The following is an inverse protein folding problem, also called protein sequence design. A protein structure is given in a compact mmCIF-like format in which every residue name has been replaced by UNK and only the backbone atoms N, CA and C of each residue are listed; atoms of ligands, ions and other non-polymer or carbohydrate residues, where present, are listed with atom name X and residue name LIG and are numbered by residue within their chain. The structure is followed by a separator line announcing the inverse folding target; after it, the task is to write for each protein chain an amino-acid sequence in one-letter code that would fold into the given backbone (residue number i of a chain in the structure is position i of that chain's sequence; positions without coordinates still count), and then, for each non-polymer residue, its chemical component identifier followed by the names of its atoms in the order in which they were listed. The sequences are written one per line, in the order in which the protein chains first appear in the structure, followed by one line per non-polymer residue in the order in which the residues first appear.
data_IF_640887128066
#
_entry.id   IF_640887128066
#
_cell.length_a   1.000
_cell.length_b   1.000
_cell.length_c   1.000
_cell.angle_alpha   90.00
_cell.angle_beta   90.00
_cell.angle_gamma   90.00
#
_symmetry.space_group_name_H-M   'P 1'
#
loop_
_entity.id
_entity.type
_entity.pdbx_description
1 polymer ?
#
# COMPACT_ATOMS: atom_id res chain seq x y z
N UNK A 1 -15.58 12.52 -33.97
CA UNK A 1 -16.49 13.40 -32.68
C UNK A 1 -16.65 12.21 -31.61
N UNK A 2 -16.30 10.96 -31.72
CA UNK A 2 -16.85 9.96 -30.48
C UNK A 2 -15.91 9.50 -29.49
N UNK A 3 -14.38 9.85 -29.29
CA UNK A 3 -13.15 9.14 -28.73
C UNK A 3 -13.19 9.60 -27.80
N UNK A 4 -13.13 10.20 -27.28
CA UNK A 4 -12.69 11.05 -26.08
C UNK A 4 -13.25 10.88 -24.61
N UNK A 5 -14.54 10.95 -24.44
CA UNK A 5 -15.46 10.83 -24.02
C UNK A 5 -15.54 9.44 -23.10
N UNK A 6 -15.29 8.11 -24.12
CA UNK A 6 -15.71 7.24 -23.95
C UNK A 6 -14.22 6.49 -22.93
N UNK A 7 -13.13 7.31 -23.18
CA UNK A 7 -11.70 6.81 -22.34
C UNK A 7 -11.37 7.68 -21.07
N UNK A 8 -12.34 7.92 -20.63
CA UNK A 8 -12.30 8.73 -18.95
C UNK A 8 -13.32 7.80 -18.66
N UNK A 9 -12.36 6.37 -17.82
CA UNK A 9 -13.23 5.73 -16.86
C UNK A 9 -13.83 6.13 -15.96
N UNK A 10 -13.73 6.81 -14.84
CA UNK A 10 -13.88 7.74 -14.04
C UNK A 10 -13.59 9.18 -14.21
N UNK A 11 -14.24 10.26 -14.05
CA UNK A 11 -13.99 11.64 -13.78
C UNK A 11 -13.46 11.78 -12.54
N UNK A 12 -12.44 12.58 -12.80
CA UNK A 12 -11.36 12.98 -11.31
C UNK A 12 -11.75 13.79 -10.61
N UNK A 13 -11.48 13.12 -9.02
CA UNK A 13 -12.51 14.28 -7.89
C UNK A 13 -10.98 15.75 -8.25
N UNK A 14 -11.73 16.88 -8.27
CA UNK A 14 -11.27 18.20 -8.53
C UNK A 14 -11.63 19.24 -7.17
N UNK A 15 -10.89 20.13 -6.91
CA UNK A 15 -11.10 20.91 -5.94
C UNK A 15 -12.39 21.83 -6.28
N UNK A 16 -13.07 22.20 -5.24
CA UNK A 16 -14.53 23.22 -5.44
C UNK A 16 -13.85 24.23 -6.27
N UNK A 17 -12.72 24.58 -6.19
CA UNK A 17 -12.34 25.69 -7.26
C UNK A 17 -12.30 25.82 -8.32
N UNK A 18 -11.58 24.52 -8.91
CA UNK A 18 -11.33 23.93 -10.00
C UNK A 18 -12.89 23.43 -11.10
N UNK A 19 -13.50 23.06 -10.02
CA UNK A 19 -15.12 22.93 -10.64
C UNK A 19 -15.73 24.33 -10.84
N UNK A 20 -15.40 25.17 -9.77
CA UNK A 20 -16.20 26.82 -10.44
C UNK A 20 -15.31 27.58 -11.38
N UNK A 21 -14.18 27.52 -11.93
CA UNK A 21 -13.62 28.01 -12.64
C UNK A 21 -14.34 27.08 -14.01
N UNK A 22 -14.48 25.91 -14.09
CA UNK A 22 -14.78 25.32 -15.42
C UNK A 22 -16.34 25.60 -15.36
N UNK A 23 -16.91 26.04 -14.86
CA UNK A 23 -18.47 26.40 -14.94
C UNK A 23 -18.72 28.00 -15.45
N UNK A 24 -17.63 28.81 -15.18
CA UNK A 24 -17.40 30.12 -15.20
C UNK A 24 -17.09 30.35 -17.02
N UNK A 25 -15.64 29.90 -17.08
CA UNK A 25 -15.21 29.86 -18.74
C UNK A 25 -14.50 28.78 -19.24
N UNK A 26 -15.49 27.62 -19.21
CA UNK A 26 -14.85 26.43 -20.44
C UNK A 26 -15.95 26.11 -20.69
N UNK A 27 -14.74 25.56 -21.97
CA UNK A 27 -15.88 24.95 -23.06
C UNK A 27 -15.83 23.65 -22.51
N UNK A 28 -16.90 22.60 -23.13
CA UNK A 28 -17.12 21.01 -22.57
C UNK A 28 -15.49 20.26 -23.49
N UNK A 29 -15.01 20.86 -24.27
CA UNK A 29 -13.77 20.18 -25.00
C UNK A 29 -12.56 20.94 -24.12
N UNK A 30 -12.65 21.70 -23.61
CA UNK A 30 -11.45 22.07 -22.71
C UNK A 30 -11.54 21.07 -21.21
N UNK A 31 -12.76 20.87 -20.79
CA UNK A 31 -12.78 20.27 -19.56
C UNK A 31 -12.12 18.44 -20.14
N UNK A 32 -12.54 18.23 -21.11
CA UNK A 32 -12.17 16.73 -21.40
C UNK A 32 -10.62 16.89 -21.74
N UNK A 33 -9.72 17.67 -22.43
CA UNK A 33 -8.57 17.93 -22.36
C UNK A 33 -7.77 17.84 -20.77
N UNK A 34 -8.41 18.54 -20.54
CA UNK A 34 -7.93 19.05 -18.43
C UNK A 34 -7.71 17.51 -17.79
N UNK A 35 -8.63 16.74 -17.89
CA UNK A 35 -9.04 15.61 -17.27
C UNK A 35 -7.84 14.78 -17.73
N UNK A 36 -8.04 14.51 -18.78
CA UNK A 36 -7.02 13.70 -19.63
C UNK A 36 -5.34 14.25 -19.21
N UNK A 37 -5.14 15.72 -19.48
CA UNK A 37 -3.69 16.27 -18.57
C UNK A 37 -3.59 15.92 -17.52
N UNK A 38 -4.37 16.28 -16.59
CA UNK A 38 -4.54 15.88 -15.40
C UNK A 38 -3.74 14.31 -14.70
N UNK A 39 -4.93 13.79 -15.59
CA UNK A 39 -5.01 11.84 -15.67
C UNK A 39 -3.08 11.86 -15.80
N UNK A 40 -2.62 11.68 -17.14
CA UNK A 40 -1.43 12.13 -17.72
C UNK A 40 -0.52 12.40 -16.42
N UNK A 41 -0.38 13.45 -15.92
CA UNK A 41 0.46 14.08 -15.13
C UNK A 41 0.98 13.23 -13.84
N UNK A 42 -0.63 12.67 -13.17
CA UNK A 42 0.04 11.60 -11.99
C UNK A 42 0.14 10.58 -12.44
N UNK A 43 -0.05 9.75 -13.78
CA UNK A 43 0.89 8.83 -14.38
C UNK A 43 1.94 9.05 -14.39
N UNK A 44 2.34 10.12 -15.44
CA UNK A 44 3.83 10.51 -15.33
C UNK A 44 4.92 10.50 -13.61
N UNK A 45 3.82 11.39 -12.95
CA UNK A 45 4.52 11.31 -11.42
C UNK A 45 4.82 10.10 -10.89
N UNK A 46 3.67 9.38 -11.00
CA UNK A 46 3.63 7.90 -10.34
C UNK A 46 4.85 7.08 -10.99
N UNK A 47 4.71 7.07 -12.61
CA UNK A 47 6.07 6.48 -13.19
C UNK A 47 7.49 6.98 -12.69
N UNK A 48 7.63 8.27 -12.38
CA UNK A 48 8.93 8.71 -11.84
C UNK A 48 9.23 8.23 -11.15
N UNK A 49 8.18 8.09 -9.98
CA UNK A 49 8.08 7.77 -8.04
C UNK A 49 8.51 6.25 -8.42
N UNK A 50 8.11 5.03 -9.40
CA UNK A 50 8.44 4.11 -9.52
C UNK A 50 9.79 3.93 -10.66
N UNK A 51 9.98 4.56 -11.28
CA UNK A 51 11.50 4.04 -11.86
C UNK A 51 12.71 4.78 -11.16
N UNK A 52 12.54 5.74 -10.08
CA UNK A 52 13.22 6.04 -8.95
C UNK A 52 12.99 5.05 -7.40
N UNK A 53 12.00 4.14 -7.65
CA UNK A 53 12.63 3.21 -6.36
C UNK A 53 12.89 1.73 -7.30
N UNK A 54 13.87 1.46 -5.96
CA UNK A 54 14.70 0.34 -6.06
C UNK A 54 14.02 -1.08 -5.92
N UNK A 55 12.65 -0.66 -5.97
CA UNK A 55 12.01 -1.91 -5.73
C UNK A 55 11.55 -3.05 -6.56
N UNK A 56 11.40 -2.12 -8.39
CA UNK A 56 11.32 -2.37 -9.48
C UNK A 56 12.38 -3.51 -9.89
N UNK A 57 13.83 -2.61 -9.70
CA UNK A 57 14.78 -3.90 -9.60
C UNK A 57 15.15 -5.38 -9.68
N UNK A 58 14.85 -5.92 -10.57
CA UNK A 58 15.62 -7.42 -10.43
C UNK A 58 16.31 -7.74 -9.29
N UNK A 59 16.02 -8.77 -8.56
CA UNK A 59 17.10 -9.05 -7.46
C UNK A 59 17.08 -8.14 -6.50
N UNK A 60 16.39 -6.95 -6.23
CA UNK A 60 16.63 -6.11 -5.08
C UNK A 60 16.18 -6.79 -3.44
N UNK A 61 14.93 -7.13 -4.02
CA UNK A 61 14.28 -7.73 -2.73
C UNK A 61 14.70 -9.46 -2.33
N UNK A 62 16.00 -9.43 -3.43
CA UNK A 62 16.57 -10.59 -2.59
C UNK A 62 18.21 -10.33 -1.99
N UNK A 63 18.11 -8.98 -2.36
CA UNK A 63 19.03 -8.81 -1.44
C UNK A 63 18.73 -8.21 -0.03
N UNK A 64 17.73 -8.36 0.35
CA UNK A 64 17.11 -7.67 1.25
C UNK A 64 17.31 -9.02 2.27
N UNK A 65 17.73 -10.41 1.73
CA UNK A 65 17.53 -11.29 2.99
C UNK A 65 18.38 -11.48 4.23
N UNK A 66 19.61 -10.37 3.72
CA UNK A 66 20.41 -10.07 4.75
C UNK A 66 19.91 -9.49 6.43
N UNK A 67 18.42 -9.00 6.30
CA UNK A 67 17.48 -8.74 7.20
C UNK A 67 17.49 -9.08 7.83
N UNK A 68 16.89 -10.24 7.62
CA UNK A 68 17.02 -12.24 8.66
C UNK A 68 18.09 -12.23 9.20
N UNK A 69 17.70 -12.39 10.94
CA UNK A 69 19.10 -12.61 11.63
C UNK A 69 19.54 -13.77 11.02
N UNK A 70 19.24 -14.84 10.58
CA UNK A 70 19.67 -15.86 10.19
C UNK A 70 20.93 -15.86 9.36
N UNK A 71 20.48 -14.79 8.16
CA UNK A 71 21.17 -14.64 7.15
C UNK A 71 22.26 -13.46 7.59
N UNK A 72 22.24 -13.16 8.52
CA UNK A 72 22.94 -12.17 8.83
C UNK A 72 24.67 -12.33 9.34
N UNK A 73 24.94 -13.79 8.94
CA UNK A 73 26.29 -14.57 9.20
C UNK A 73 26.90 -14.69 7.60
N UNK A 74 25.88 -14.31 6.44
CA UNK A 74 26.31 -15.21 5.17
C UNK A 74 27.71 -14.20 4.59
N UNK A 75 28.32 -14.79 3.93
CA UNK A 75 29.43 -13.98 3.45
C UNK A 75 28.85 -13.09 2.57
N UNK A 76 28.01 -13.16 1.78
CA UNK A 76 27.11 -12.87 0.55
C UNK A 76 26.83 -11.40 1.32
N UNK A 77 25.87 -11.01 2.53
CA UNK A 77 25.35 -10.05 3.69
C UNK A 77 26.12 -8.45 3.33
N UNK A 78 27.40 -8.58 2.93
CA UNK A 78 28.02 -7.78 2.80
C UNK A 78 27.82 -6.73 1.52
N UNK A 79 28.53 -7.68 0.29
CA UNK A 79 28.12 -7.49 -1.08
C UNK A 79 26.64 -6.49 -1.33
N UNK A 80 25.52 -7.44 -0.17
CA UNK A 80 23.78 -6.74 -0.17
C UNK A 80 23.74 -5.70 0.08
N UNK A 81 24.24 -5.85 1.02
CA UNK A 81 24.49 -4.45 1.93
C UNK A 81 25.47 -3.15 0.78
N UNK A 82 26.10 -3.06 0.49
CA UNK A 82 26.91 -2.30 -0.37
C UNK A 82 25.98 -2.06 -2.02
N UNK A 83 25.24 -2.86 -2.05
CA UNK A 83 24.77 -3.17 -3.05
C UNK A 83 23.07 -2.25 -2.87
N UNK A 84 22.54 -2.35 -1.75
CA UNK A 84 21.24 -1.95 -1.07
C UNK A 84 21.61 -0.25 -0.68
N UNK A 85 22.65 0.14 0.40
CA UNK A 85 23.38 1.17 0.36
C UNK A 85 23.02 2.67 -0.38
N UNK A 86 23.91 1.35 -2.00
CA UNK A 86 24.28 2.36 -3.40
C UNK A 86 22.86 3.13 -4.04
N UNK A 87 21.76 2.04 -3.71
CA UNK A 87 20.32 2.15 -4.40
C UNK A 87 19.45 2.92 -3.70
N UNK A 88 19.64 2.82 -1.92
CA UNK A 88 18.91 4.02 -1.14
C UNK A 88 19.32 5.17 -1.26
N UNK A 89 18.74 6.17 -1.81
CA UNK A 89 18.63 7.39 -1.92
C UNK A 89 18.67 8.30 -0.35
N UNK A 90 18.68 7.71 0.68
CA UNK A 90 18.77 8.35 2.39
C UNK A 90 19.64 9.00 2.99
N UNK A 91 21.12 8.79 1.86
CA UNK A 91 22.40 10.06 2.31
C UNK A 91 23.57 8.93 2.82
N UNK A 92 22.87 7.68 3.04
CA UNK A 92 23.91 6.53 3.77
C UNK A 92 25.08 6.31 3.01
N UNK A 93 25.81 6.10 3.80
CA UNK A 93 27.24 5.98 3.48
C UNK A 93 27.63 4.62 2.83
N UNK A 94 27.53 3.92 1.68
CA UNK A 94 27.60 2.68 1.87
C UNK A 94 29.27 2.00 1.85
N UNK A 95 30.14 2.61 2.40
CA UNK A 95 31.60 1.96 3.00
C UNK A 95 31.39 2.15 4.57
N UNK A 96 30.55 2.97 5.24
CA UNK A 96 30.50 3.26 6.72
C UNK A 96 29.87 2.38 7.15
N UNK A 97 28.41 2.20 6.23
CA UNK A 97 27.48 1.09 6.34
C UNK A 97 28.34 -0.50 6.44
N UNK A 98 28.74 -0.49 5.78
CA UNK A 98 29.51 -2.22 5.51
C UNK A 98 30.59 -2.07 6.60
N UNK A 99 31.00 -1.68 6.72
CA UNK A 99 32.09 -1.41 8.32
C UNK A 99 31.52 -1.83 9.25
N UNK A 100 30.24 -0.43 9.75
CA UNK A 100 29.53 -1.36 10.83
C UNK A 100 28.54 -2.56 10.27
N UNK A 101 28.49 -2.67 9.81
CA UNK A 101 28.15 -4.22 9.37
C UNK A 101 28.84 -5.43 9.74
N UNK A 102 30.20 -5.48 9.58
CA UNK A 102 31.44 -6.19 10.17
C UNK A 102 31.71 -6.29 11.64
N UNK A 103 31.48 -5.16 11.94
CA UNK A 103 31.54 -4.96 13.45
C UNK A 103 30.54 -5.56 14.26
N UNK A 104 29.01 -5.55 13.53
CA UNK A 104 27.54 -6.02 13.88
C UNK A 104 27.97 -7.60 13.83
N UNK A 105 28.73 -8.10 13.30
CA UNK A 105 28.88 -9.71 12.85
C UNK A 105 29.94 -10.74 13.53
N UNK A 106 30.57 -9.60 14.52
CA UNK A 106 31.76 -9.97 15.48
C UNK A 106 30.69 -10.06 16.57
N UNK A 107 29.81 -9.38 16.93
CA UNK A 107 29.23 -9.18 18.36
C UNK A 107 28.75 -10.24 18.64
N UNK A 108 28.40 -11.26 19.70
CA UNK A 108 27.23 -11.92 20.21
C UNK A 108 26.14 -11.45 20.11
N UNK A 109 25.07 -11.69 19.12
CA UNK A 109 24.04 -11.30 19.31
C UNK A 109 22.88 -11.69 20.43
N UNK A 110 21.36 -11.26 20.51
CA UNK A 110 20.40 -11.27 21.32
C UNK A 110 20.52 -13.00 21.72
N UNK A 111 20.10 -13.03 23.33
CA UNK A 111 20.90 -14.76 23.32
C UNK A 111 19.53 -15.69 23.63
N UNK A 112 18.00 -14.60 22.74
CA UNK A 112 16.67 -15.11 23.13
C UNK A 112 16.30 -15.30 21.45
N UNK A 113 14.84 -16.08 21.70
CA UNK A 113 14.28 -16.36 20.76
C UNK A 113 12.94 -15.23 20.17
N UNK A 114 13.64 -14.28 19.89
CA UNK A 114 12.77 -12.94 19.05
C UNK A 114 11.92 -13.81 17.83
N UNK A 115 11.08 -13.91 17.72
CA UNK A 115 9.95 -14.63 16.78
C UNK A 115 10.03 -12.88 15.58
N UNK A 116 10.16 -12.09 16.02
CA UNK A 116 10.31 -11.09 15.13
C UNK A 116 10.86 -10.03 14.81
N UNK A 117 11.35 -9.77 13.32
CA UNK A 117 12.53 -9.16 12.94
C UNK A 117 12.48 -7.38 13.19
N UNK A 118 11.53 -6.81 13.60
CA UNK A 118 10.83 -5.60 14.17
C UNK A 118 12.09 -5.17 15.72
N UNK A 119 11.53 -6.13 16.49
CA UNK A 119 12.30 -6.34 17.87
C UNK A 119 13.47 -6.60 17.57
N UNK A 120 14.35 -7.85 16.69
CA UNK A 120 15.48 -8.03 16.74
C UNK A 120 16.17 -6.75 16.04
N UNK A 121 15.82 -6.11 15.06
CA UNK A 121 16.67 -4.75 15.34
C UNK A 121 16.82 -3.75 15.63
N UNK A 122 15.76 -3.39 16.65
CA UNK A 122 15.33 -2.35 17.46
C UNK A 122 16.41 -2.79 18.86
N UNK A 123 16.99 -3.97 19.08
CA UNK A 123 18.12 -4.07 20.32
C UNK A 123 19.47 -3.27 20.03
N UNK A 124 19.70 -3.16 18.32
CA UNK A 124 20.87 -2.34 18.14
C UNK A 124 20.72 -1.29 18.30
N UNK A 125 19.51 -0.80 17.42
CA UNK A 125 18.96 0.59 17.31
C UNK A 125 19.30 1.21 18.62
N UNK A 126 18.90 0.55 19.51
CA UNK A 126 19.09 1.36 20.92
C UNK A 126 20.87 1.42 21.72
N UNK A 127 21.25 0.69 20.99
CA UNK A 127 22.77 0.93 21.41
C UNK A 127 23.79 1.95 21.24
N UNK A 128 24.04 2.78 22.32
CA UNK A 128 24.39 3.94 22.16
C UNK A 128 25.97 3.45 22.40
N UNK A 129 27.06 4.50 21.91
CA UNK A 129 28.54 4.25 22.39
C UNK A 129 28.53 5.26 23.97
N UNK A 130 29.97 5.31 24.55
CA UNK A 130 30.50 6.15 26.18
C UNK A 130 30.27 7.20 25.61
N UNK A 131 30.15 7.92 24.36
CA UNK A 131 29.14 9.27 23.99
C UNK A 131 28.07 9.46 24.09
N UNK A 132 27.49 8.57 24.37
CA UNK A 132 26.03 8.49 24.06
C UNK A 132 25.37 8.84 22.50
N UNK A 133 25.93 8.83 21.46
CA UNK A 133 25.76 8.26 19.90
C UNK A 133 25.53 6.74 19.72
N UNK A 134 24.88 6.76 18.79
CA UNK A 134 24.51 5.65 18.45
C UNK A 134 25.83 5.02 17.72
N UNK A 135 25.60 3.41 18.50
CA UNK A 135 26.74 2.65 17.88
C UNK A 135 26.79 2.16 16.20
N UNK A 136 25.68 2.13 16.00
CA UNK A 136 25.53 2.04 14.16
C UNK A 136 24.82 2.87 13.99
N UNK A 137 25.29 4.45 13.63
CA UNK A 137 24.01 4.96 13.02
C UNK A 137 23.73 5.09 11.34
N UNK A 138 24.78 4.40 10.24
CA UNK A 138 24.32 4.63 8.97
C UNK A 138 23.75 3.20 8.71
N UNK A 139 24.55 1.78 9.66
CA UNK A 139 23.10 0.82 9.51
C UNK A 139 21.57 0.82 9.69
N UNK A 140 21.61 1.46 11.18
CA UNK A 140 19.93 1.65 11.63
C UNK A 140 19.57 2.63 11.18
N UNK A 141 19.87 3.66 9.88
CA UNK A 141 19.44 4.37 9.06
C UNK A 141 18.82 3.86 7.71
N UNK A 142 19.87 2.11 7.55
CA UNK A 142 19.61 1.61 6.22
C UNK A 142 18.66 0.76 6.15
N UNK A 143 18.77 0.15 7.19
CA UNK A 143 17.75 -0.98 7.82
C UNK A 143 16.44 -0.10 8.69
N UNK A 144 16.36 0.77 9.37
CA UNK A 144 14.74 1.11 8.98
C UNK A 144 14.35 2.11 8.26
N UNK A 145 14.67 2.22 7.09
CA UNK A 145 14.19 2.16 5.61
C UNK A 145 14.10 1.08 5.03
N UNK A 146 14.63 -0.19 5.17
CA UNK A 146 14.34 -1.40 4.58
C UNK A 146 13.03 -1.70 5.10
N UNK A 147 13.53 -2.23 6.64
CA UNK A 147 11.99 -2.35 7.53
C UNK A 147 11.15 -1.60 7.08
N UNK A 148 10.91 -0.24 6.62
CA UNK A 148 9.70 0.81 6.32
C UNK A 148 8.92 0.20 4.71
N UNK A 149 10.37 -0.34 3.65
CA UNK A 149 9.75 -0.49 2.72
C UNK A 149 8.97 -2.44 2.36
N UNK A 150 9.46 -2.72 3.46
CA UNK A 150 8.93 -4.48 3.65
C UNK A 150 7.86 -4.62 3.82
N UNK A 151 7.17 -3.57 4.47
CA UNK A 151 5.73 -3.89 5.53
C UNK A 151 4.62 -2.75 4.48
N UNK A 152 5.06 -1.93 3.62
CA UNK A 152 4.15 -0.34 2.89
C UNK A 152 3.27 -1.09 1.64
N UNK A 153 4.08 -2.10 1.00
CA UNK A 153 3.61 -2.47 0.01
C UNK A 153 2.51 -4.02 0.41
N UNK A 154 2.85 -4.53 1.25
CA UNK A 154 2.97 -5.69 1.78
C UNK A 154 1.22 -5.32 2.22
N UNK A 155 0.98 -4.32 3.03
CA UNK A 155 -0.67 -3.90 3.54
C UNK A 155 -1.55 -3.44 2.69
N UNK A 156 -1.33 -2.99 1.77
CA UNK A 156 -1.79 -2.18 0.70
C UNK A 156 -2.00 -3.57 -0.14
N UNK A 157 -1.05 -3.80 -0.63
CA UNK A 157 -1.17 -5.61 -1.67
C UNK A 157 -2.16 -6.58 -0.98
N UNK A 158 -1.86 -6.50 0.12
CA UNK A 158 -3.38 -7.54 0.75
C UNK A 158 -4.60 -7.11 1.16
N UNK A 159 -4.44 -5.42 1.26
CA UNK A 159 -5.52 -4.62 1.06
C UNK A 159 -6.41 -5.07 -0.14
N UNK A 160 -5.45 -4.83 -1.26
CA UNK A 160 -6.36 -5.05 -2.58
C UNK A 160 -6.36 -6.12 -3.13
N UNK A 161 -5.12 -7.83 -2.51
CA UNK A 161 -5.71 -9.13 -3.20
C UNK A 161 -7.33 -9.23 -2.03
N UNK A 162 -7.61 -8.83 -0.85
CA UNK A 162 -8.38 -9.36 -0.06
C UNK A 162 -9.66 -8.39 -0.99
N UNK A 163 -9.67 -7.00 -1.28
CA UNK A 163 -10.72 -6.83 -1.80
C UNK A 163 -10.82 -7.10 -3.28
N UNK A 164 -10.25 -7.79 -4.15
CA UNK A 164 -9.90 -8.38 -5.39
C UNK A 164 -10.45 -9.82 -5.46
N UNK A 165 -9.85 -10.36 -4.00
CA UNK A 165 -11.28 -12.29 -3.81
C UNK A 165 -12.64 -11.53 -3.11
N UNK A 166 -12.81 -10.37 -2.65
CA UNK A 166 -14.01 -9.87 -2.76
C UNK A 166 -14.99 -9.51 -4.02
N UNK A 167 -13.89 -8.95 -4.97
CA UNK A 167 -14.75 -8.56 -6.15
C UNK A 167 -14.83 -9.99 -7.02
N UNK A 168 -15.95 -10.72 -6.88
CA UNK A 168 -16.18 -11.93 -7.68
C UNK A 168 -16.06 -11.59 -9.62
N UNK A 169 -16.31 -12.01 -10.63
CA UNK A 169 -16.28 -11.70 -11.84
C UNK A 169 -17.76 -10.90 -12.38
N UNK A 170 -18.80 -11.32 -11.35
CA UNK A 170 -20.16 -10.37 -11.96
C UNK A 170 -20.15 -8.78 -11.06
N UNK A 171 -19.32 -8.48 -10.31
CA UNK A 171 -18.95 -7.15 -9.32
C UNK A 171 -17.87 -6.21 -9.75
N UNK A 172 -17.76 -6.49 -10.68
CA UNK A 172 -16.64 -5.24 -11.45
C UNK A 172 -17.41 -3.65 -10.96
N UNK A 173 -18.64 -3.84 -10.99
CA UNK A 173 -19.89 -2.50 -11.21
C UNK A 173 -19.79 -1.93 -9.93
N UNK A 174 -19.48 -2.58 -8.69
CA UNK A 174 -19.31 -1.73 -7.13
C UNK A 174 -19.09 -0.43 -7.03
N UNK A 175 -19.75 0.19 -6.60
CA UNK A 175 -19.06 1.35 -5.84
C UNK A 175 -18.21 1.34 -4.42
N UNK A 176 -17.52 2.23 -4.39
CA UNK A 176 -16.50 2.74 -3.73
C UNK A 176 -17.26 2.25 -2.17
N UNK A 177 -18.57 2.91 -1.66
CA UNK A 177 -19.24 2.33 -0.09
C UNK A 177 -19.71 1.31 -0.23
N UNK A 178 -20.05 0.62 -1.29
CA UNK A 178 -20.52 -1.07 -1.28
C UNK A 178 -18.77 -1.82 -0.68
N UNK A 179 -18.02 -1.37 -1.36
CA UNK A 179 -16.90 -2.58 -1.37
C UNK A 179 -16.23 -1.77 -0.18
N UNK A 180 -16.80 -0.91 0.28
CA UNK A 180 -15.94 -0.39 2.09
C UNK A 180 -16.98 -1.35 3.16
N UNK A 181 -18.15 -1.10 2.76
CA UNK A 181 -19.03 -1.88 3.70
C UNK A 181 -19.10 -3.36 3.60
N UNK A 182 -18.49 -3.59 2.52
CA UNK A 182 -18.27 -5.35 2.69
C UNK A 182 -16.97 -5.81 3.23
N UNK A 183 -16.00 -4.85 2.76
CA UNK A 183 -14.48 -5.16 3.47
C UNK A 183 -14.71 -4.73 5.30
N UNK A 184 -15.81 -3.73 5.74
CA UNK A 184 -15.62 -3.75 7.52
C UNK A 184 -16.53 -4.88 7.68
N UNK A 185 -17.58 -5.42 7.04
CA UNK A 185 -18.16 -6.64 7.23
C UNK A 185 -17.16 -7.72 7.67
N UNK A 186 -16.13 -8.26 6.44
CA UNK A 186 -15.54 -9.40 6.38
C UNK A 186 -14.03 -9.25 7.74
N UNK A 187 -13.72 -8.06 7.90
CA UNK A 187 -12.38 -7.23 9.12
C UNK A 187 -13.49 -7.47 10.61
N UNK A 188 -14.70 -7.24 10.21
CA UNK A 188 -15.42 -7.06 12.05
C UNK A 188 -15.77 -9.14 11.88
N UNK A 189 -15.92 -9.94 10.69
CA UNK A 189 -16.23 -11.62 11.59
C UNK A 189 -14.49 -11.63 11.42
N UNK A 190 -13.09 -11.37 10.86
CA UNK A 190 -12.37 -11.62 11.16
C UNK A 190 -11.51 -11.46 12.95
N UNK A 191 -12.24 -10.66 13.40
CA UNK A 191 -11.95 -10.29 14.74
C UNK A 191 -12.65 -11.10 15.74
N UNK A 192 -14.06 -11.68 15.26
CA UNK A 192 -14.48 -12.56 16.02
C UNK A 192 -13.87 -14.00 15.36
N UNK A 193 -12.52 -14.34 15.17
CA UNK A 193 -12.24 -15.30 14.75
C UNK A 193 -13.23 -16.33 13.93
N UNK A 194 -13.65 -15.74 12.88
CA UNK A 194 -14.54 -16.45 11.76
C UNK A 194 -15.76 -17.10 12.19
N UNK A 195 -16.18 -16.69 13.49
CA UNK A 195 -17.31 -17.45 14.27
C UNK A 195 -18.25 -16.16 14.00
N UNK A 196 -19.27 -16.34 13.13
CA UNK A 196 -20.49 -15.11 13.35
C UNK A 196 -21.26 -15.85 14.29
N UNK A 197 -21.36 -16.45 14.86
CA UNK A 197 -22.23 -16.91 16.46
C UNK A 197 -21.81 -15.88 17.32
N UNK A 198 -20.85 -15.24 17.61
CA UNK A 198 -20.42 -14.48 18.90
C UNK A 198 -20.47 -13.17 18.30
N UNK A 199 -20.94 -13.11 17.21
CA UNK A 199 -21.96 -11.67 16.50
C UNK A 199 -22.91 -11.35 16.97
N UNK A 200 -23.03 -10.26 18.05
CA UNK A 200 -24.66 -9.81 18.54
C UNK A 200 -25.13 -9.17 17.50
N UNK A 201 -26.68 -9.85 16.59
CA UNK A 201 -26.86 -9.12 15.59
C UNK A 201 -28.02 -8.06 16.34
N UNK A 202 -28.35 -6.93 16.40
CA UNK A 202 -29.41 -6.02 16.36
C UNK A 202 -30.35 -5.99 15.76
N UNK A 203 -31.21 -5.62 16.30
CA UNK A 203 -32.57 -5.45 15.60
C UNK A 203 -32.66 -4.29 14.51
N UNK A 204 -31.67 -3.42 14.92
CA UNK A 204 -31.21 -2.17 14.05
C UNK A 204 -30.67 -2.30 12.87
N UNK A 205 -29.70 -3.43 12.80
CA UNK A 205 -29.26 -3.92 11.70
C UNK A 205 -29.72 -4.83 10.96
N UNK A 206 -30.57 -5.51 10.80
CA UNK A 206 -31.62 -6.48 10.75
C UNK A 206 -32.60 -5.56 9.97
N UNK A 207 -32.80 -4.45 10.16
CA UNK A 207 -33.68 -3.29 9.61
C UNK A 207 -33.05 -2.64 8.86
N UNK A 208 -32.07 -2.17 8.95
CA UNK A 208 -31.18 -1.67 7.72
C UNK A 208 -30.58 -2.41 6.80
N UNK A 209 -30.78 -4.14 6.91
CA UNK A 209 -30.25 -5.18 5.73
C UNK A 209 -31.41 -5.02 4.79
N UNK A 210 -32.63 -5.07 5.62
CA UNK A 210 -33.42 -5.24 5.13
C UNK A 210 -34.00 -4.04 4.13
N UNK A 211 -33.81 -2.84 4.66
CA UNK A 211 -34.29 -1.59 3.75
C UNK A 211 -32.94 -1.62 2.82
N UNK A 212 -31.83 -1.71 2.70
CA UNK A 212 -30.70 -2.01 1.73
C UNK A 212 -31.33 -3.38 0.46
N UNK A 213 -31.52 -4.29 1.01
CA UNK A 213 -32.12 -5.46 -0.32
C UNK A 213 -33.11 -4.85 -0.80
N UNK A 214 -34.29 -4.10 -0.07
CA UNK A 214 -35.12 -3.21 -0.99
C UNK A 214 -34.78 -3.06 -2.01
N UNK A 215 -33.81 -1.72 -2.13
CA UNK A 215 -33.04 -0.65 -2.35
C UNK A 215 -32.08 -1.28 -3.85
N UNK A 216 -31.95 -2.14 -3.50
CA UNK A 216 -31.18 -2.92 -4.58
C UNK A 216 -32.12 -3.59 -5.13
N UNK A 217 -33.08 -4.14 -4.82
CA UNK A 217 -34.27 -4.95 -5.61
C UNK A 217 -35.03 -3.99 -6.81
N UNK A 218 -34.81 -2.76 -6.09
CA UNK A 218 -35.41 -1.33 -6.46
C UNK A 218 -34.57 -0.72 -8.00
N UNK A 219 -33.47 -0.73 -7.25
CA UNK A 219 -32.32 -0.76 -8.79
C UNK A 219 -32.31 -1.69 -9.39
N UNK A 220 -32.59 -2.82 -9.66
CA UNK A 220 -32.45 -3.28 -10.46
C UNK A 220 -33.37 -3.80 -11.28
N UNK A 221 -35.04 -3.82 -11.05
CA UNK A 221 -35.97 -3.14 -11.42
C UNK A 221 -35.93 -2.19 -12.48
N UNK A 222 -35.36 -0.68 -11.97
CA UNK A 222 -35.37 0.49 -12.94
C UNK A 222 -34.37 0.26 -14.07
N UNK A 223 -33.43 -0.66 -13.50
CA UNK A 223 -32.67 -1.08 -14.47
C UNK A 223 -33.10 -2.23 -16.26
N UNK A 224 -34.18 -2.99 -15.48
CA UNK A 224 -35.31 -3.85 -16.47
C UNK A 224 -35.95 -2.83 -17.20
N UNK A 225 -36.63 -1.87 -16.61
CA UNK A 225 -37.82 -1.40 -16.66
C UNK A 225 -36.71 -0.04 -17.85
N UNK A 226 -35.87 0.12 -17.98
CA UNK A 226 -34.95 1.02 -19.45
C UNK A 226 -34.79 0.12 -20.57
N UNK A 227 -35.30 -1.20 -20.46
CA UNK A 227 -34.82 -1.88 -21.52
C UNK A 227 -35.86 -2.13 -22.27
N UNK A 228 -37.22 -2.25 -21.27
CA UNK A 228 -38.40 -2.57 -21.96
C UNK A 228 -39.42 -0.86 -22.40
N UNK A 229 -39.00 -0.21 -22.64
CA UNK A 229 -39.40 0.82 -23.60
C UNK A 229 -38.79 1.64 -25.21
N UNK A 230 -38.91 0.26 -25.67
CA UNK A 230 -38.29 0.40 -26.87
C UNK A 230 -39.39 -0.32 -27.94
#
# INVERSE_FOLDING_TARGET
MLNLAEKISEKPIVSENVERAFREKATLKDKAIFYVNVQKHFIAGIRLVLNKCPLEKDGFLEGLRFLSPMNMKDSRSIADIAAVAREIAIGASSDVAQAEWLLLRTETGPREDITRIDHFWSHYFGLVNDHGDSTYPELTKLIKAMLTLSPGSADVERGLSRSGRILGEDQALMSERVLDARLMVHDMLRLYGGKPEQFVITKELLNLARSARSLRLLFNEDKFGMYLDK
#
